data_IF_568966988587
#
_entry.id   IF_568966988587
#
_cell.length_a   1.000
_cell.length_b   1.000
_cell.length_c   1.000
_cell.angle_alpha   90.00
_cell.angle_beta   90.00
_cell.angle_gamma   90.00
#
_symmetry.space_group_name_H-M   'P 1'
#
loop_
_entity.id
_entity.type
_entity.pdbx_description
1 polymer ?
#
# COMPACT_ATOMS: atom_id res chain seq x y z
N UNK A 1 -0.04 4.04 20.45
CA UNK A 1 -0.65 5.63 20.07
C UNK A 1 -0.06 5.57 18.45
N UNK A 2 0.84 5.29 18.18
CA UNK A 2 1.32 5.77 16.09
C UNK A 2 -0.19 4.45 15.55
N UNK A 3 -0.25 3.43 15.92
CA UNK A 3 -0.75 2.11 15.89
C UNK A 3 -2.61 2.95 15.17
N UNK A 4 -2.64 3.44 16.54
CA UNK A 4 -4.05 4.29 16.34
C UNK A 4 -4.43 5.02 15.32
N UNK A 5 -3.30 6.07 15.62
CA UNK A 5 -3.56 7.35 14.71
C UNK A 5 -3.57 6.54 12.81
N UNK A 6 -2.04 6.35 12.77
CA UNK A 6 -2.45 5.94 11.22
C UNK A 6 -3.36 4.76 10.92
N UNK A 7 -3.94 3.92 11.75
CA UNK A 7 -5.06 2.83 10.89
C UNK A 7 -6.53 3.67 11.01
N UNK A 8 -6.84 4.56 12.18
CA UNK A 8 -7.79 5.86 12.35
C UNK A 8 -8.31 5.71 10.93
N UNK A 9 -7.11 6.40 10.23
CA UNK A 9 -7.43 6.89 8.89
C UNK A 9 -7.90 5.60 7.74
N UNK A 10 -7.56 4.12 7.82
CA UNK A 10 -8.16 3.42 7.45
C UNK A 10 -9.45 3.30 6.36
N UNK A 11 -10.59 3.60 6.73
CA UNK A 11 -11.81 3.93 6.13
C UNK A 11 -12.13 4.69 4.82
N UNK A 12 -10.92 6.25 5.57
CA UNK A 12 -10.79 7.17 4.59
C UNK A 12 -9.99 6.24 3.28
N UNK A 13 -8.58 6.03 3.83
CA UNK A 13 -8.01 5.25 2.51
C UNK A 13 -8.88 4.47 1.60
N UNK A 14 -9.40 3.41 2.56
CA UNK A 14 -10.03 2.70 1.60
C UNK A 14 -11.44 3.01 0.51
N UNK A 15 -11.98 4.32 1.01
CA UNK A 15 -13.13 5.30 0.09
C UNK A 15 -12.10 6.15 -0.45
N UNK A 16 -11.50 6.91 -0.41
CA UNK A 16 -10.74 8.04 -1.37
C UNK A 16 -9.95 7.54 -1.98
N UNK A 17 -8.93 6.45 -1.38
CA UNK A 17 -7.61 5.52 -2.49
C UNK A 17 -8.20 4.81 -3.19
N UNK A 18 -8.69 3.69 -2.41
CA UNK A 18 -9.32 2.85 -3.36
C UNK A 18 -10.78 2.12 -3.60
N UNK A 19 -11.66 2.75 -3.42
CA UNK A 19 -13.13 2.70 -4.25
C UNK A 19 -13.60 3.68 -5.28
N UNK A 20 -12.46 5.23 -4.86
CA UNK A 20 -13.22 5.99 -5.67
C UNK A 20 -12.47 6.11 -7.09
N UNK A 21 -10.91 5.64 -6.86
CA UNK A 21 -10.64 5.48 -8.21
C UNK A 21 -11.10 4.67 -8.99
N UNK A 22 -11.37 3.16 -8.22
CA UNK A 22 -12.20 2.39 -9.51
C UNK A 22 -13.24 2.19 -9.98
N UNK A 23 -14.00 2.99 -8.98
CA UNK A 23 -15.30 3.79 -9.07
C UNK A 23 -15.09 4.46 -10.70
N UNK A 24 -14.26 5.84 -10.99
CA UNK A 24 -13.98 6.71 -11.73
C UNK A 24 -13.33 6.25 -13.20
N UNK A 25 -12.28 5.29 -12.81
CA UNK A 25 -11.54 4.75 -13.43
C UNK A 25 -12.91 3.76 -14.48
N UNK A 26 -13.45 2.93 -14.21
CA UNK A 26 -14.59 2.21 -14.81
C UNK A 26 -15.53 2.81 -15.35
N UNK A 27 -16.43 3.96 -14.92
CA UNK A 27 -17.15 4.92 -15.01
C UNK A 27 -16.54 5.71 -16.16
N UNK A 28 -15.26 5.99 -16.26
CA UNK A 28 -14.52 6.48 -17.57
C UNK A 28 -14.57 5.86 -18.51
N UNK A 29 -14.44 4.47 -18.38
CA UNK A 29 -13.75 3.49 -19.24
C UNK A 29 -15.36 3.23 -20.26
N UNK A 30 -16.42 2.98 -19.54
CA UNK A 30 -17.71 2.85 -19.65
C UNK A 30 -17.96 3.77 -20.66
N UNK A 31 -18.28 4.99 -20.58
CA UNK A 31 -18.52 6.59 -21.10
C UNK A 31 -17.58 6.66 -22.27
N UNK A 32 -16.33 6.15 -22.35
CA UNK A 32 -15.57 6.24 -23.55
C UNK A 32 -16.11 5.50 -24.53
N UNK A 33 -15.94 3.96 -24.04
CA UNK A 33 -16.78 2.86 -24.82
C UNK A 33 -18.52 3.24 -25.66
N UNK A 34 -19.04 4.18 -24.89
CA UNK A 34 -19.69 4.39 -25.05
C UNK A 34 -20.07 5.42 -25.85
N UNK A 35 -19.44 6.48 -26.18
CA UNK A 35 -19.33 7.74 -26.94
C UNK A 35 -18.59 6.80 -28.54
N UNK A 36 -17.76 6.32 -28.22
CA UNK A 36 -16.86 5.44 -29.46
C UNK A 36 -17.77 4.41 -29.82
N UNK A 37 -18.88 3.60 -29.32
CA UNK A 37 -19.34 2.32 -29.73
C UNK A 37 -20.68 3.67 -30.54
N UNK A 38 -21.14 4.60 -30.08
CA UNK A 38 -22.06 5.36 -30.64
C UNK A 38 -21.34 6.45 -32.22
N UNK A 39 -20.48 6.44 -32.11
CA UNK A 39 -19.51 7.04 -33.64
C UNK A 39 -19.28 6.10 -34.58
N UNK A 40 -19.12 4.78 -34.25
CA UNK A 40 -18.29 3.58 -35.18
C UNK A 40 -18.10 2.65 -34.53
N UNK A 41 -18.82 1.63 -34.14
CA UNK A 41 -19.16 -0.31 -33.57
C UNK A 41 -17.84 -0.39 -34.11
N UNK A 42 -17.46 -0.54 -35.30
CA UNK A 42 -16.19 -1.57 -35.60
C UNK A 42 -14.51 -1.00 -35.32
N UNK A 43 -14.50 0.57 -35.50
CA UNK A 43 -13.17 1.59 -34.82
C UNK A 43 -13.76 1.23 -32.70
N UNK A 44 -14.98 0.94 -32.43
CA UNK A 44 -14.70 1.13 -31.40
C UNK A 44 -14.35 -0.64 -31.03
N UNK A 45 -14.75 -1.27 -30.95
CA UNK A 45 -14.00 -3.10 -30.93
C UNK A 45 -12.60 -3.08 -31.19
N UNK A 46 -12.18 -2.39 -32.10
CA UNK A 46 -10.73 -2.13 -32.24
C UNK A 46 -10.39 -1.90 -31.25
N UNK A 47 -10.18 -0.69 -30.84
CA UNK A 47 -9.61 0.23 -29.41
C UNK A 47 -10.10 -0.61 -28.27
N UNK A 48 -11.03 -1.70 -28.27
CA UNK A 48 -11.62 -2.38 -27.32
C UNK A 48 -10.26 -3.84 -26.81
N UNK A 49 -10.16 -4.25 -28.42
CA UNK A 49 -8.96 -4.79 -28.38
C UNK A 49 -7.78 -4.70 -27.96
N UNK A 50 -7.40 -3.92 -27.56
CA UNK A 50 -6.08 -3.68 -26.93
C UNK A 50 -5.75 -3.62 -25.65
N UNK A 51 -7.28 -3.49 -24.93
CA UNK A 51 -7.53 -3.49 -23.52
C UNK A 51 -7.24 -4.84 -22.54
N UNK A 52 -7.37 -5.55 -23.45
CA UNK A 52 -7.50 -7.08 -22.23
C UNK A 52 -5.62 -7.26 -23.01
N UNK A 53 -5.05 -6.74 -23.64
CA UNK A 53 -3.24 -7.36 -23.75
C UNK A 53 -2.88 -6.60 -22.25
N UNK A 54 -3.06 -5.02 -22.33
CA UNK A 54 -3.17 -4.26 -21.56
C UNK A 54 -3.17 -5.05 -20.29
N UNK A 55 -4.28 -5.17 -20.29
CA UNK A 55 -4.96 -5.72 -18.45
C UNK A 55 -4.04 -6.78 -17.90
N UNK A 56 -3.83 -8.11 -19.39
CA UNK A 56 -2.89 -9.33 -18.99
C UNK A 56 -1.64 -9.52 -18.80
N UNK A 57 -0.68 -8.02 -19.50
CA UNK A 57 0.45 -7.56 -19.12
C UNK A 57 0.82 -7.12 -17.80
N UNK A 58 -0.63 -6.14 -17.36
CA UNK A 58 -0.54 -5.44 -15.86
C UNK A 58 -0.38 -6.66 -15.04
N UNK A 59 -1.87 -7.48 -15.14
CA UNK A 59 -1.37 -8.79 -14.20
C UNK A 59 -0.37 -9.76 -14.30
N UNK A 60 0.12 -9.81 -15.45
CA UNK A 60 1.11 -10.66 -15.36
C UNK A 60 2.66 -9.88 -14.64
N UNK A 61 2.31 -8.28 -14.94
CA UNK A 61 3.88 -7.79 -14.39
C UNK A 61 3.43 -7.48 -13.16
N UNK A 62 2.39 -7.35 -12.47
CA UNK A 62 2.31 -6.68 -11.07
C UNK A 62 2.83 -7.70 -10.06
N UNK A 63 2.51 -9.05 -10.48
CA UNK A 63 2.87 -10.35 -9.58
C UNK A 63 4.51 -10.72 -9.59
N UNK A 64 5.18 -9.83 -10.54
CA UNK A 64 6.74 -9.91 -10.75
C UNK A 64 7.33 -8.68 -10.06
N UNK A 65 6.60 -7.39 -9.99
CA UNK A 65 7.00 -6.55 -9.44
C UNK A 65 6.91 -5.96 -7.92
N UNK A 66 5.51 -6.68 -7.35
CA UNK A 66 5.36 -6.53 -6.38
C UNK A 66 6.39 -7.15 -5.09
N UNK A 67 7.31 -8.39 -4.96
CA UNK A 67 8.24 -8.88 -4.40
C UNK A 67 9.53 -8.00 -4.47
N UNK A 68 9.70 -7.44 -5.31
CA UNK A 68 10.78 -6.54 -5.50
C UNK A 68 10.91 -5.18 -4.89
N UNK A 69 9.65 -4.71 -4.96
CA UNK A 69 9.26 -3.45 -4.17
C UNK A 69 8.76 -3.58 -3.05
N UNK A 70 8.60 -4.43 -2.22
CA UNK A 70 8.74 -5.04 -0.94
C UNK A 70 10.46 -5.17 -0.04
N UNK A 71 11.00 -5.72 -0.99
CA UNK A 71 12.50 -5.67 -0.66
C UNK A 71 12.61 -4.45 -0.49
N UNK A 72 12.82 -3.90 -1.88
CA UNK A 72 13.33 -2.49 -1.86
C UNK A 72 12.94 -1.35 -0.57
N UNK A 73 11.50 -1.60 0.02
CA UNK A 73 11.03 -1.07 0.85
C UNK A 73 11.23 -1.41 2.23
N UNK A 74 11.63 -2.86 2.49
CA UNK A 74 12.38 -3.46 4.01
C UNK A 74 13.36 -3.42 4.39
N UNK A 75 14.58 -3.10 2.91
CA UNK A 75 15.63 -2.38 2.82
C UNK A 75 16.03 -1.39 3.24
N UNK A 76 15.08 -0.12 2.75
CA UNK A 76 15.10 1.21 3.08
C UNK A 76 14.28 1.32 4.84
N UNK A 77 13.71 0.50 5.10
CA UNK A 77 13.33 0.92 6.79
C UNK A 77 14.74 0.26 7.48
N UNK A 78 14.87 -0.58 7.22
CA UNK A 78 16.01 -1.04 7.83
C UNK A 78 17.58 -0.11 7.84
N UNK A 79 17.08 0.47 6.83
CA UNK A 79 18.60 1.88 6.49
C UNK A 79 17.86 2.79 7.70
N UNK A 80 16.62 3.60 7.14
CA UNK A 80 16.30 4.21 8.44
C UNK A 80 16.41 3.60 9.54
N UNK A 81 15.92 2.76 10.19
CA UNK A 81 16.26 2.30 11.16
C UNK A 81 17.70 2.40 12.16
N UNK A 82 18.46 1.71 10.81
CA UNK A 82 20.14 2.16 11.61
C UNK A 82 20.51 3.44 11.93
N UNK A 83 19.75 4.20 11.03
CA UNK A 83 20.18 5.54 11.17
C UNK A 83 19.78 6.40 12.51
N UNK A 84 18.77 5.94 12.60
CA UNK A 84 17.92 6.40 13.75
C UNK A 84 18.48 5.82 15.18
N UNK A 85 18.75 4.51 15.22
CA UNK A 85 19.54 3.65 16.12
C UNK A 85 20.66 4.84 16.42
N UNK A 86 22.08 4.79 15.33
CA UNK A 86 22.59 5.34 15.62
C UNK A 86 22.72 6.86 16.27
N UNK A 87 22.02 7.80 15.45
CA UNK A 87 21.23 9.22 16.41
C UNK A 87 20.82 9.22 17.79
N UNK A 88 20.39 8.28 17.73
CA UNK A 88 19.83 8.00 19.43
C UNK A 88 20.90 7.62 20.08
N UNK A 89 21.70 7.18 19.64
CA UNK A 89 23.52 6.86 20.36
C UNK A 89 24.46 7.49 20.60
N UNK A 90 23.99 8.88 19.84
CA UNK A 90 25.49 9.37 19.27
C UNK A 90 26.13 9.69 20.26
N UNK A 91 26.52 9.90 21.67
CA UNK A 91 26.82 10.31 22.69
C UNK A 91 27.78 9.07 22.73
N UNK A 92 27.25 7.87 22.89
CA UNK A 92 27.99 6.47 23.10
C UNK A 92 28.97 6.61 21.86
N UNK A 93 28.39 6.80 21.20
CA UNK A 93 29.01 6.83 19.61
C UNK A 93 30.21 7.33 19.86
N UNK A 94 30.10 8.80 20.36
CA UNK A 94 31.33 9.72 20.58
C UNK A 94 32.09 9.43 21.42
N UNK A 95 31.55 9.20 22.48
CA UNK A 95 32.61 8.66 23.86
C UNK A 95 33.35 7.63 22.95
N UNK A 96 33.62 6.73 22.76
CA UNK A 96 34.03 5.55 22.20
C UNK A 96 34.42 5.70 20.91
N UNK A 97 34.78 6.90 20.59
CA UNK A 97 35.22 7.54 18.89
C UNK A 97 35.08 6.08 17.96
N UNK A 98 33.74 5.74 17.60
CA UNK A 98 33.26 5.05 16.98
C UNK A 98 32.74 5.44 15.76
N UNK A 99 32.60 6.35 15.49
CA UNK A 99 31.99 7.11 14.12
C UNK A 99 31.90 6.38 12.90
N UNK A 100 33.73 5.89 12.84
CA UNK A 100 33.81 5.09 11.30
C UNK A 100 33.12 4.00 11.16
N UNK A 101 32.86 3.42 12.41
CA UNK A 101 32.28 2.05 12.56
C UNK A 101 31.21 2.16 12.44
N UNK A 102 30.36 3.58 12.63
CA UNK A 102 28.71 3.61 12.63
C UNK A 102 28.72 3.76 10.77
N UNK A 103 29.16 5.13 10.61
CA UNK A 103 29.14 5.12 9.02
C UNK A 103 29.53 4.24 8.16
N UNK A 104 30.54 2.90 8.33
CA UNK A 104 30.68 2.45 7.89
C UNK A 104 29.01 1.34 7.35
N UNK A 105 28.57 0.65 8.45
CA UNK A 105 27.05 0.19 8.73
C UNK A 105 26.01 0.91 8.38
N UNK A 106 26.13 2.28 8.71
CA UNK A 106 24.79 3.08 7.74
C UNK A 106 25.05 2.69 6.37
N UNK A 107 26.79 3.32 5.54
CA UNK A 107 27.12 3.15 3.88
C UNK A 107 26.74 1.63 3.35
N UNK A 108 27.08 0.45 4.44
CA UNK A 108 26.58 -1.00 3.94
C UNK A 108 24.54 -0.89 3.43
N UNK A 109 24.46 -0.19 4.64
CA UNK A 109 22.93 -0.43 4.77
C UNK A 109 22.02 0.59 3.09
N UNK A 110 22.70 1.76 3.56
CA UNK A 110 22.35 2.50 2.12
C UNK A 110 22.41 1.68 0.65
N UNK A 111 23.28 1.70 0.72
CA UNK A 111 24.18 0.72 -0.55
C UNK A 111 23.38 -0.40 -1.10
N UNK A 112 23.10 -1.52 0.21
CA UNK A 112 21.67 -2.35 -0.16
C UNK A 112 20.47 -1.49 -0.69
N UNK A 113 19.82 -0.98 0.26
CA UNK A 113 18.57 -0.58 -0.08
C UNK A 113 18.55 0.94 -1.66
N UNK A 114 20.14 1.45 -2.17
CA UNK A 114 19.85 2.09 -3.05
C UNK A 114 19.86 1.10 -4.39
N UNK A 115 20.68 -0.17 -4.46
CA UNK A 115 20.70 -1.24 -5.03
C UNK A 115 19.41 -2.33 -5.14
N UNK A 116 18.84 -1.97 -4.52
CA UNK A 116 17.22 -2.66 -4.46
C UNK A 116 16.47 -1.73 -4.86
N UNK A 117 16.42 -0.54 -4.67
CA UNK A 117 15.48 0.50 -5.41
C UNK A 117 15.79 0.68 -6.42
N UNK A 118 17.55 0.44 -6.98
CA UNK A 118 17.52 0.66 -8.45
C UNK A 118 17.04 -0.40 -9.41
N UNK A 119 16.84 -2.00 -8.60
CA UNK A 119 16.11 -2.81 -9.43
C UNK A 119 14.81 -2.96 -9.29
N UNK A 120 13.87 -1.88 -8.50
CA UNK A 120 12.35 -2.10 -8.69
C UNK A 120 12.43 -0.51 -9.63
N UNK A 121 13.13 0.05 -9.92
CA UNK A 121 12.91 1.24 -10.84
C UNK A 121 13.34 0.78 -12.45
N UNK A 122 14.03 -0.22 -12.71
CA UNK A 122 14.27 -1.04 -13.46
C UNK A 122 12.79 -1.28 -13.80
N UNK A 123 11.98 -2.20 -13.11
CA UNK A 123 11.23 -2.70 -13.48
C UNK A 123 10.32 -2.12 -13.59
N UNK A 124 9.80 -1.40 -13.08
CA UNK A 124 8.99 0.43 -13.16
C UNK A 124 8.85 0.85 -14.61
N UNK A 125 10.44 0.87 -15.25
CA UNK A 125 10.88 1.76 -16.02
C UNK A 125 10.22 0.36 -17.53
N UNK A 126 10.68 -0.99 -17.33
CA UNK A 126 10.23 -1.80 -18.33
C UNK A 126 8.75 -1.87 -18.72
N UNK A 127 8.17 -2.20 -17.22
CA UNK A 127 6.39 -2.08 -17.75
C UNK A 127 5.99 -0.67 -18.25
N UNK A 128 6.45 0.10 -17.86
CA UNK A 128 6.38 1.53 -18.64
C UNK A 128 6.48 1.75 -20.19
N UNK A 129 7.13 1.17 -20.70
CA UNK A 129 8.13 0.83 -21.56
C UNK A 129 7.54 -0.03 -22.37
N UNK A 130 6.53 -1.30 -21.92
CA UNK A 130 5.99 -2.03 -22.78
C UNK A 130 4.72 -1.42 -23.04
N UNK A 131 4.05 -0.81 -22.04
CA UNK A 131 2.68 -0.48 -21.53
C UNK A 131 2.78 0.44 -22.83
N UNK A 132 3.81 1.69 -22.63
CA UNK A 132 3.97 2.92 -24.06
C UNK A 132 3.78 2.03 -25.18
N UNK A 133 4.95 0.77 -25.45
CA UNK A 133 4.80 0.24 -27.07
C UNK A 133 3.32 0.05 -27.63
N UNK A 134 2.83 -0.70 -25.98
CA UNK A 134 1.25 -1.60 -26.98
C UNK A 134 0.46 -0.38 -26.83
N UNK A 135 0.26 0.91 -26.35
CA UNK A 135 -0.55 2.21 -26.86
C UNK A 135 0.16 2.66 -27.73
N UNK A 136 1.00 2.74 -28.36
CA UNK A 136 1.64 3.44 -29.42
C UNK A 136 0.90 2.56 -30.46
N UNK A 137 1.27 0.66 -30.61
CA UNK A 137 1.02 0.02 -31.41
C UNK A 137 -0.43 0.33 -31.49
N UNK A 138 -1.38 -0.08 -30.39
CA UNK A 138 -2.80 0.45 -30.31
C UNK A 138 -3.38 1.57 -31.23
N UNK A 139 -2.80 2.55 -31.21
CA UNK A 139 -2.99 3.70 -31.55
C UNK A 139 -2.93 3.55 -33.04
N UNK A 140 -1.55 3.36 -33.40
CA UNK A 140 -1.61 3.05 -34.68
C UNK A 140 -1.92 2.28 -35.77
N UNK A 141 -2.35 1.44 -35.13
CA UNK A 141 -4.05 0.21 -35.93
C UNK A 141 -4.64 1.08 -35.86
N UNK A 142 -5.21 1.96 -34.99
CA UNK A 142 -6.44 2.43 -34.88
C UNK A 142 -6.51 3.56 -35.86
N UNK A 143 -5.12 4.33 -36.31
CA UNK A 143 -4.94 5.40 -37.02
C UNK A 143 -5.35 5.10 -38.85
N UNK A 144 -4.35 3.74 -38.53
CA UNK A 144 -4.40 2.93 -39.91
C UNK A 144 -5.71 2.16 -39.92
N UNK A 145 -6.73 1.72 -39.63
CA UNK A 145 -7.68 1.11 -39.91
C UNK A 145 -8.86 2.35 -39.90
N UNK A 146 -9.13 3.34 -39.36
CA UNK A 146 -9.47 5.19 -39.09
C UNK A 146 -9.58 5.47 -40.26
N UNK A 147 -7.97 5.39 -40.56
CA UNK A 147 -7.71 6.06 -42.01
C UNK A 147 -8.04 5.48 -43.27
N UNK A 148 -8.32 4.14 -43.38
CA UNK A 148 -8.95 3.38 -44.82
C UNK A 148 -10.15 3.81 -44.37
N UNK A 149 -10.69 3.94 -43.27
CA UNK A 149 -12.25 3.97 -43.20
C UNK A 149 -13.02 5.61 -43.94
N UNK A 150 -11.96 6.63 -43.31
CA UNK A 150 -11.93 8.13 -43.93
C UNK A 150 -11.89 8.02 -45.39
N UNK A 151 -10.75 7.06 -45.93
CA UNK A 151 -10.63 6.99 -47.47
C UNK A 151 -11.69 6.45 -48.11
N UNK A 152 -12.91 5.45 -47.90
CA UNK A 152 -13.46 4.77 -48.05
C UNK A 152 -15.22 5.88 -47.49
N UNK A 153 -14.75 6.96 -47.17
CA UNK A 153 -16.24 7.98 -47.12
C UNK A 153 -16.58 7.75 -45.52
N UNK A 154 -16.38 6.55 -44.85
CA UNK A 154 -17.17 6.08 -43.64
C UNK A 154 -17.40 6.77 -42.66
N UNK A 155 -16.27 7.71 -42.27
CA UNK A 155 -16.12 8.46 -40.96
C UNK A 155 -15.12 9.76 -41.88
N UNK A 156 -15.20 10.96 -40.69
CA UNK A 156 -14.78 12.30 -41.19
C UNK A 156 -13.41 12.35 -40.76
N UNK A 157 -12.13 12.76 -41.48
CA UNK A 157 -11.15 13.09 -40.18
C UNK A 157 -11.27 13.65 -39.13
N UNK A 158 -12.64 14.33 -38.97
CA UNK A 158 -12.51 15.03 -37.16
C UNK A 158 -12.90 13.74 -36.50
N UNK A 159 -13.75 12.85 -36.71
CA UNK A 159 -13.95 11.41 -36.14
C UNK A 159 -12.48 10.82 -35.81
N UNK A 160 -11.31 10.32 -36.62
CA UNK A 160 -10.85 10.01 -36.77
C UNK A 160 -9.47 10.68 -35.69
N UNK A 161 -9.50 11.91 -35.71
CA UNK A 161 -8.71 12.74 -34.46
C UNK A 161 -9.59 12.64 -33.18
N UNK A 162 -10.30 12.29 -33.18
CA UNK A 162 -11.47 12.18 -31.79
C UNK A 162 -10.98 10.73 -31.25
N UNK A 163 -11.35 10.03 -32.15
CA UNK A 163 -10.92 8.37 -31.59
C UNK A 163 -9.52 8.23 -31.30
N UNK A 164 -8.57 9.13 -31.74
CA UNK A 164 -6.83 8.69 -31.67
C UNK A 164 -6.83 9.52 -29.98
N UNK A 165 -7.57 10.60 -29.74
CA UNK A 165 -6.94 11.42 -28.56
C UNK A 165 -7.77 10.27 -27.37
N UNK A 166 -9.12 9.98 -27.97
CA UNK A 166 -9.53 8.99 -26.85
C UNK A 166 -8.81 7.39 -26.33
N UNK A 167 -8.24 7.30 -27.75
CA UNK A 167 -7.03 5.88 -26.95
C UNK A 167 -6.08 6.45 -26.04
N UNK A 168 -5.76 7.71 -26.41
CA UNK A 168 -4.95 8.31 -25.31
C UNK A 168 -4.81 8.28 -23.90
N UNK A 169 -5.97 8.48 -24.10
CA UNK A 169 -7.11 8.66 -22.21
C UNK A 169 -7.18 7.25 -21.69
N UNK A 170 -7.29 6.38 -22.38
CA UNK A 170 -7.63 4.69 -21.87
C UNK A 170 -6.74 4.33 -20.42
N UNK A 171 -5.59 4.61 -21.16
CA UNK A 171 -4.18 4.27 -20.00
C UNK A 171 -4.55 5.06 -18.85
N UNK A 172 -4.77 5.93 -18.25
CA UNK A 172 -4.67 6.65 -17.35
C UNK A 172 -5.87 6.03 -16.17
N UNK A 173 -7.29 5.56 -16.47
CA UNK A 173 -8.08 4.60 -15.59
C UNK A 173 -7.56 2.99 -15.71
N UNK A 174 -6.74 2.41 -16.61
CA UNK A 174 -5.98 1.40 -16.29
C UNK A 174 -5.15 1.08 -15.39
N UNK A 175 -4.11 2.22 -15.48
CA UNK A 175 -3.08 2.38 -14.37
C UNK A 175 -3.91 2.77 -13.33
N UNK A 176 -5.08 3.44 -12.89
CA UNK A 176 -5.51 3.81 -11.39
C UNK A 176 -5.96 3.03 -10.97
N UNK A 177 -6.60 2.11 -11.67
CA UNK A 177 -7.00 0.66 -10.57
C UNK A 177 -6.21 -0.45 -10.15
N UNK A 178 -5.33 -0.45 -11.25
CA UNK A 178 -3.46 -1.20 -10.81
C UNK A 178 -2.85 -0.47 -9.99
N UNK A 179 -2.81 0.42 -9.47
CA UNK A 179 -2.76 1.03 -8.25
C UNK A 179 -2.82 0.75 -7.10
N UNK A 180 -4.55 1.36 -7.50
CA UNK A 180 -4.96 1.27 -6.03
C UNK A 180 -5.00 -0.41 -5.60
N UNK A 181 -5.11 -1.30 -6.31
CA UNK A 181 -4.92 -2.60 -6.00
C UNK A 181 -4.29 -3.03 -4.60
N UNK A 182 -2.93 -1.98 -4.91
CA UNK A 182 -2.19 -2.11 -3.59
C UNK A 182 -2.05 -1.44 -2.44
N UNK A 183 -3.02 -0.22 -2.59
CA UNK A 183 -3.88 1.10 -1.96
C UNK A 183 -4.45 -0.47 -0.84
N UNK A 184 -5.44 -0.71 -1.49
CA UNK A 184 -6.84 -1.37 -0.93
C UNK A 184 -6.38 -2.60 0.16
N UNK A 185 -5.32 -2.92 -0.40
CA UNK A 185 -4.66 -4.02 0.46
C UNK A 185 -4.11 -3.78 1.75
N UNK A 186 -3.70 -2.55 1.49
CA UNK A 186 -2.90 -1.94 2.89
C UNK A 186 -4.02 -1.71 3.50
N UNK A 187 -5.05 -0.74 3.45
CA UNK A 187 -6.04 -0.24 3.80
C UNK A 187 -7.03 -1.57 4.45
N UNK A 188 -7.42 -2.41 3.62
CA UNK A 188 -7.85 -3.59 4.59
C UNK A 188 -7.16 -4.35 5.71
N UNK A 189 -5.81 -4.32 5.45
CA UNK A 189 -4.64 -4.85 6.38
C UNK A 189 -4.96 -4.13 7.54
N UNK A 190 -5.12 -2.64 8.08
CA UNK A 190 -5.14 -1.65 8.58
C UNK A 190 -6.70 -1.36 9.48
N UNK A 191 -7.68 -1.72 8.74
CA UNK A 191 -8.80 -2.07 9.10
C UNK A 191 -9.58 -3.56 9.94
N UNK A 192 -8.36 -4.43 9.45
CA UNK A 192 -8.58 -5.39 10.08
C UNK A 192 -7.47 -5.57 11.52
N UNK A 193 -6.66 -4.87 11.58
CA UNK A 193 -6.00 -4.42 13.13
C UNK A 193 -6.46 -3.33 13.99
N UNK A 194 -7.23 -2.73 13.16
CA UNK A 194 -8.36 -1.76 14.12
C UNK A 194 -9.20 -3.07 14.76
N UNK A 195 -10.16 -3.47 13.39
CA UNK A 195 -11.44 -4.76 14.68
C UNK A 195 -10.44 -5.48 15.41
N UNK A 196 -9.12 -5.95 15.14
CA UNK A 196 -8.64 -7.19 16.59
C UNK A 196 -8.47 -6.10 17.46
N UNK A 197 -8.24 -5.00 17.60
CA UNK A 197 -8.52 -4.26 18.53
C UNK A 197 -9.19 -3.54 19.43
N UNK A 198 -10.51 -3.67 18.83
CA UNK A 198 -11.40 -3.22 19.25
C UNK A 198 -12.04 -4.88 20.01
N UNK A 199 -11.44 -5.89 19.28
CA UNK A 199 -11.96 -7.58 19.78
C UNK A 199 -11.47 -7.70 21.34
N UNK A 200 -10.32 -6.98 21.81
CA UNK A 200 -10.02 -6.97 22.79
C UNK A 200 -10.94 -7.08 23.51
N UNK A 201 -10.58 -7.66 25.03
CA UNK A 201 -11.42 -7.14 26.47
C UNK A 201 -10.88 -6.38 26.86
N UNK A 202 -12.13 -5.61 27.40
CA UNK A 202 -12.33 -4.43 27.93
C UNK A 202 -12.08 -4.38 29.41
N UNK A 203 -11.47 -3.31 29.65
CA UNK A 203 -11.24 -3.62 31.37
C UNK A 203 -12.70 -3.87 32.36
N UNK A 204 -12.77 -4.67 33.11
CA UNK A 204 -14.00 -5.24 33.79
C UNK A 204 -14.64 -3.93 34.33
N UNK A 205 -15.88 -3.58 33.87
CA UNK A 205 -16.22 -2.85 34.73
C UNK A 205 -16.78 -2.58 36.19
N UNK A 206 -16.77 -1.76 36.98
CA UNK A 206 -16.62 -2.19 38.66
C UNK A 206 -18.35 -2.66 38.83
N UNK A 207 -18.24 -3.56 39.64
CA UNK A 207 -19.27 -4.34 40.47
C UNK A 207 -19.84 -3.14 40.70
N UNK A 208 -21.29 -3.47 40.51
CA UNK A 208 -22.85 -2.48 40.98
C UNK A 208 -22.29 -1.98 42.82
N UNK A 209 -21.68 -2.93 43.58
CA UNK A 209 -21.73 -3.14 44.76
C UNK A 209 -20.08 -3.09 45.17
N UNK A 210 -19.18 -1.90 44.08
CA UNK A 210 -17.73 -1.74 44.41
C UNK A 210 -17.73 -0.97 45.87
N UNK A 211 -16.56 -1.31 46.58
CA UNK A 211 -16.56 -0.98 48.05
C UNK A 211 -15.55 0.23 47.65
N UNK A 212 -16.73 1.57 48.19
CA UNK A 212 -15.75 3.28 48.44
C UNK A 212 -14.62 2.74 49.27
N UNK A 213 -13.40 2.43 49.22
CA UNK A 213 -12.57 2.73 50.10
C UNK A 213 -12.01 4.14 50.03
N UNK A 214 -12.07 4.64 51.00
CA UNK A 214 -11.67 6.18 51.73
C UNK A 214 -10.76 5.45 52.83
N UNK A 215 -9.47 6.11 52.91
CA UNK A 215 -8.61 5.83 54.02
C UNK A 215 -7.84 4.79 54.10
N UNK A 216 -7.15 4.42 52.91
CA UNK A 216 -6.95 2.65 53.31
C UNK A 216 -5.22 3.59 53.58
N UNK A 217 -4.89 2.91 54.68
CA UNK A 217 -3.73 2.81 55.66
C UNK A 217 -2.05 2.54 54.81
N UNK A 218 -2.36 2.54 53.37
CA UNK A 218 -1.07 1.60 53.13
C UNK A 218 -0.61 0.53 52.84
N UNK A 219 -1.58 -0.53 54.10
CA UNK A 219 -0.43 -1.64 54.04
C UNK A 219 -1.24 -2.72 53.46
N UNK A 220 0.23 -3.72 52.65
CA UNK A 220 -0.52 -4.24 51.36
C UNK A 220 0.11 -5.49 52.32
N UNK A 221 -0.57 -6.89 52.09
CA UNK A 221 0.27 -8.16 52.26
C UNK A 221 -0.57 -9.24 51.31
N UNK A 222 0.71 -9.61 50.51
CA UNK A 222 0.54 -10.94 49.92
C UNK A 222 1.01 -12.15 50.14
N UNK A 223 -0.45 -12.96 50.08
CA UNK A 223 -0.67 -14.81 51.02
C UNK A 223 -0.32 -15.51 49.80
N UNK A 224 0.49 -16.12 49.79
CA UNK A 224 1.07 -17.26 48.59
C UNK A 224 0.39 -17.47 47.13
N UNK A 225 0.75 -16.08 46.45
CA UNK A 225 0.27 -15.37 45.39
C UNK A 225 1.08 -16.32 44.28
N UNK A 226 0.69 -17.09 43.56
CA UNK A 226 1.00 -17.76 42.27
C UNK A 226 0.84 -16.76 41.18
N UNK A 227 1.16 -16.34 40.19
CA UNK A 227 1.08 -15.63 38.85
C UNK A 227 1.79 -16.20 37.60
N UNK A 228 0.81 -15.82 36.70
CA UNK A 228 1.68 -16.92 35.13
C UNK A 228 0.82 -15.92 34.13
N UNK A 229 1.67 -15.50 32.85
CA UNK A 229 0.83 -14.59 32.03
C UNK A 229 0.68 -15.49 31.12
N UNK A 230 -0.89 -15.41 29.77
CA UNK A 230 -1.86 -16.33 28.86
C UNK A 230 -0.88 -17.30 28.10
N UNK A 231 0.23 -16.75 27.84
CA UNK A 231 1.17 -17.69 26.91
C UNK A 231 2.24 -18.06 27.29
N UNK A 232 2.72 -18.15 29.03
CA UNK A 232 3.95 -18.61 29.85
C UNK A 232 3.73 -19.38 30.72
N UNK A 233 4.33 -20.61 31.51
CA UNK A 233 4.43 -20.91 32.78
C UNK A 233 4.84 -20.27 33.67
N UNK A 234 4.29 -20.46 34.73
CA UNK A 234 3.64 -19.65 35.83
C UNK A 234 5.15 -18.65 36.29
N UNK A 235 5.15 -17.48 36.32
CA UNK A 235 6.30 -16.50 37.02
C UNK A 235 7.15 -16.67 38.12
N UNK A 236 5.81 -16.63 38.95
CA UNK A 236 5.91 -16.50 40.48
C UNK A 236 5.17 -17.28 41.22
N UNK A 237 5.42 -17.99 41.68
CA UNK A 237 5.17 -19.11 42.92
C UNK A 237 5.50 -18.85 43.79
N UNK A 238 4.24 -19.38 44.78
CA UNK A 238 3.78 -18.98 46.15
C UNK A 238 4.16 -17.62 47.16
N UNK A 239 4.48 -16.51 46.46
CA UNK A 239 5.09 -15.33 46.92
C UNK A 239 4.08 -14.87 48.11
N UNK A 240 4.78 -14.93 49.56
CA UNK A 240 4.15 -14.03 50.88
C UNK A 240 5.05 -12.53 51.17
N UNK A 241 4.65 -11.93 50.96
CA UNK A 241 5.33 -10.68 51.73
C UNK A 241 4.58 -9.97 52.49
N UNK A 242 4.93 -8.78 53.23
CA UNK A 242 3.90 -7.49 53.46
C UNK A 242 4.85 -6.32 53.44
N UNK A 243 4.13 -5.53 53.04
CA UNK A 243 4.38 -4.21 52.91
C UNK A 243 3.70 -3.07 54.08
N UNK A 244 4.43 -2.31 55.11
CA UNK A 244 4.12 -1.73 55.62
C UNK A 244 3.77 -0.45 55.16
N UNK A 245 2.85 0.62 55.38
CA UNK A 245 2.63 1.86 55.50
C UNK A 245 3.73 2.80 54.94
#
# INVERSE_FOLDING_TARGET
LYRLESDACCLEHIVLRGLFPIVFSALTLVAMFAVLAGIDLELALVSLAVIPFLYLWLRFYTGRMLPVARLAKELESEMVQRLHESISSIRLVKTYAREDFEQRRFSDAAERALCARLGSAKQESIFGAVVSSLTIAGTSLVILAGGLSVLHGRISLGTLLLLTAYLGFVYGPLCGIANTTGALQHAVASARRVRETFALATEPADPQHALQTSGLTGHVVFENVSFAYDTGGPVLYGISFAAAP
#
